data_IF_951505386374
#
_entry.id   IF_951505386374
#
_cell.length_a   1.000
_cell.length_b   1.000
_cell.length_c   1.000
_cell.angle_alpha   90.00
_cell.angle_beta   90.00
_cell.angle_gamma   90.00
#
_symmetry.space_group_name_H-M   'P 1'
#
loop_
_entity.id
_entity.type
_entity.pdbx_description
1 polymer ?
#
# COMPACT_ATOMS: atom_id res chain seq x y z
N UNK A 1 -45.34 1.13 24.07
CA UNK A 1 -44.54 2.18 23.02
C UNK A 1 -43.11 1.99 23.28
N UNK A 2 -42.08 1.24 22.58
CA UNK A 2 -41.09 0.68 22.65
C UNK A 2 -39.90 2.04 21.96
N UNK A 3 -39.39 2.91 22.99
CA UNK A 3 -38.71 3.45 21.87
C UNK A 3 -37.28 2.68 21.51
N UNK A 4 -37.09 2.30 20.14
CA UNK A 4 -36.32 1.99 19.47
C UNK A 4 -35.10 2.94 19.29
N UNK A 5 -34.02 2.85 20.40
CA UNK A 5 -32.81 3.92 19.19
C UNK A 5 -32.02 3.39 18.38
N UNK A 6 -32.03 4.05 17.63
CA UNK A 6 -31.43 4.05 16.58
C UNK A 6 -30.01 3.66 16.75
N UNK A 7 -29.09 2.98 15.89
CA UNK A 7 -27.86 2.27 16.25
C UNK A 7 -27.13 3.56 16.18
N UNK A 8 -26.22 3.72 16.73
CA UNK A 8 -25.25 4.96 16.70
C UNK A 8 -24.36 4.93 15.72
N UNK A 9 -24.13 5.66 14.63
CA UNK A 9 -23.18 5.47 13.91
C UNK A 9 -21.68 5.37 14.34
N UNK A 10 -21.10 3.60 13.61
CA UNK A 10 -19.35 4.06 13.73
C UNK A 10 -18.65 4.72 13.67
N UNK A 11 -17.64 4.97 14.95
CA UNK A 11 -16.76 6.38 14.57
C UNK A 11 -15.92 6.49 13.38
N UNK A 12 -16.24 7.84 12.95
CA UNK A 12 -15.71 7.42 11.98
C UNK A 12 -14.39 7.41 11.21
N UNK A 13 -14.21 6.04 10.55
CA UNK A 13 -13.01 5.43 10.03
C UNK A 13 -11.90 6.52 9.74
N UNK A 14 -10.69 6.81 10.50
CA UNK A 14 -9.69 7.60 9.35
C UNK A 14 -10.08 7.78 7.93
N UNK A 15 -9.77 8.78 7.62
CA UNK A 15 -9.56 9.04 6.32
C UNK A 15 -8.00 8.79 5.20
N UNK A 16 -8.32 7.80 4.96
CA UNK A 16 -7.04 7.12 4.30
C UNK A 16 -6.70 7.50 2.79
N UNK A 17 -5.28 7.95 2.88
CA UNK A 17 -5.19 8.77 1.39
C UNK A 17 -4.81 7.70 0.37
N UNK A 18 -5.66 7.37 -0.83
CA UNK A 18 -5.29 6.47 -1.66
C UNK A 18 -4.10 6.28 -2.71
N UNK A 19 -3.64 4.84 -1.99
CA UNK A 19 -2.10 4.74 -2.51
C UNK A 19 -2.02 5.20 -4.05
N UNK A 20 -0.82 4.63 -4.74
CA UNK A 20 -0.51 4.32 -5.76
C UNK A 20 -1.25 4.42 -7.26
N UNK A 21 -2.74 3.78 -6.45
CA UNK A 21 -3.15 3.26 -7.94
C UNK A 21 -4.30 4.62 -8.44
N UNK A 22 -5.01 5.00 -7.48
CA UNK A 22 -5.63 6.43 -8.66
C UNK A 22 -5.02 7.53 -8.61
N UNK A 23 -3.46 8.00 -8.37
CA UNK A 23 -2.62 9.15 -8.89
C UNK A 23 -2.61 8.54 -10.72
N UNK A 24 -1.60 6.99 -10.43
CA UNK A 24 -1.50 6.45 -11.64
C UNK A 24 -2.52 6.08 -12.61
N UNK A 25 -3.79 6.22 -12.69
CA UNK A 25 -4.69 5.65 -13.49
C UNK A 25 -5.20 6.82 -13.85
N UNK A 26 -5.29 7.91 -13.09
CA UNK A 26 -5.34 9.21 -13.53
C UNK A 26 -4.31 9.86 -14.50
N UNK A 27 -3.36 10.06 -14.26
CA UNK A 27 -1.91 10.08 -15.33
C UNK A 27 -1.93 9.56 -16.87
N UNK A 28 -3.01 8.02 -16.24
CA UNK A 28 -2.50 6.96 -17.97
C UNK A 28 -3.46 7.77 -18.71
N UNK A 29 -5.09 7.86 -18.29
CA UNK A 29 -5.91 8.57 -18.63
C UNK A 29 -5.96 9.50 -19.23
N UNK A 30 -5.59 10.80 -18.50
CA UNK A 30 -5.10 11.96 -19.01
C UNK A 30 -4.26 12.30 -20.20
N UNK A 31 -2.74 11.30 -20.21
CA UNK A 31 -2.68 11.39 -20.86
C UNK A 31 -2.78 10.91 -22.63
N UNK A 32 -3.67 9.79 -22.23
CA UNK A 32 -4.91 8.86 -23.51
C UNK A 32 -5.56 10.15 -24.12
N UNK A 33 -5.51 11.07 -23.27
CA UNK A 33 -6.79 12.01 -23.58
C UNK A 33 -8.33 12.32 -23.16
N UNK A 34 -8.36 11.72 -22.16
CA UNK A 34 -9.95 11.91 -21.20
C UNK A 34 -9.88 13.01 -20.47
N UNK A 35 -11.15 13.34 -20.22
CA UNK A 35 -11.08 14.12 -18.68
C UNK A 35 -11.56 13.49 -17.69
N UNK A 36 -10.66 13.60 -16.77
CA UNK A 36 -10.39 12.45 -15.54
C UNK A 36 -10.96 13.80 -14.12
N UNK A 37 -11.69 13.57 -13.42
CA UNK A 37 -11.59 13.90 -12.17
C UNK A 37 -11.49 12.56 -11.24
N UNK A 38 -10.53 13.29 -10.50
CA UNK A 38 -10.07 12.35 -9.07
C UNK A 38 -11.17 12.98 -7.72
N UNK A 39 -11.31 12.06 -7.04
CA UNK A 39 -12.24 12.59 -5.69
C UNK A 39 -11.48 11.72 -4.99
N UNK A 40 -11.04 12.20 -4.01
CA UNK A 40 -10.41 11.57 -2.92
C UNK A 40 -11.39 12.32 -1.43
N UNK A 41 -11.65 11.17 -0.92
CA UNK A 41 -11.97 11.19 0.95
C UNK A 41 -11.35 12.16 2.03
N UNK A 42 -9.99 12.02 1.73
CA UNK A 42 -9.07 12.70 2.63
C UNK A 42 -9.23 14.47 2.11
N UNK A 43 -9.05 14.92 3.13
CA UNK A 43 -9.15 16.88 2.87
C UNK A 43 -7.53 17.05 2.96
N UNK A 44 -6.60 16.21 3.01
CA UNK A 44 -5.01 16.38 2.75
C UNK A 44 -4.72 15.21 3.06
N UNK A 45 -3.65 15.38 1.87
CA UNK A 45 -3.04 13.60 1.28
C UNK A 45 -2.10 13.80 1.91
N UNK A 46 -2.02 13.37 3.30
CA UNK A 46 -0.96 13.00 4.23
C UNK A 46 -0.60 11.38 4.56
N UNK A 47 0.67 11.04 3.88
CA UNK A 47 1.13 9.32 4.35
C UNK A 47 2.09 9.47 5.06
N UNK A 48 1.46 8.41 6.22
CA UNK A 48 2.17 7.84 7.53
C UNK A 48 3.00 7.37 6.71
N UNK A 49 4.27 7.16 7.22
CA UNK A 49 5.37 6.56 6.92
C UNK A 49 6.06 5.16 7.00
N UNK A 50 5.41 4.48 5.72
CA UNK A 50 6.25 3.20 5.67
C UNK A 50 6.66 3.25 4.48
N UNK A 51 8.28 2.17 4.34
CA UNK A 51 8.57 1.78 2.99
C UNK A 51 7.74 0.69 2.38
N UNK A 52 7.72 1.25 0.65
CA UNK A 52 7.14 0.22 -0.48
C UNK A 52 8.70 -0.19 -0.74
N UNK A 53 8.38 -1.54 -1.55
CA UNK A 53 9.65 -2.09 -2.58
C UNK A 53 8.65 -2.20 -4.21
N UNK A 54 9.44 -1.48 -4.98
CA UNK A 54 8.62 -1.30 -6.31
C UNK A 54 9.72 -2.41 -6.85
N UNK A 55 9.37 -3.31 -7.34
CA UNK A 55 9.97 -4.57 -8.55
C UNK A 55 9.93 -3.84 -10.15
N UNK A 56 10.63 -4.00 -11.24
CA UNK A 56 10.34 -3.81 -12.52
C UNK A 56 9.31 -3.74 -12.93
N UNK A 57 8.71 -4.34 -12.86
CA UNK A 57 6.84 -4.18 -13.52
C UNK A 57 6.66 -2.60 -13.19
N UNK A 58 6.66 -2.08 -11.62
CA UNK A 58 5.80 -1.07 -11.65
C UNK A 58 6.93 -0.12 -12.04
N UNK A 59 8.14 -0.02 -11.81
CA UNK A 59 8.87 0.92 -12.06
C UNK A 59 9.23 1.38 -13.73
N UNK A 60 8.72 0.19 -14.47
CA UNK A 60 8.62 0.51 -15.82
C UNK A 60 7.21 1.41 -16.31
N UNK A 61 6.30 1.22 -15.60
CA UNK A 61 4.91 1.89 -15.80
C UNK A 61 4.97 2.98 -15.29
N UNK A 62 5.92 3.21 -14.28
CA UNK A 62 6.48 4.69 -13.28
C UNK A 62 7.16 5.47 -14.16
N UNK A 63 8.28 4.63 -14.93
CA UNK A 63 9.50 5.35 -16.03
C UNK A 63 8.16 5.80 -17.19
N UNK A 64 7.07 5.08 -17.69
CA UNK A 64 6.46 5.53 -18.52
C UNK A 64 5.74 6.64 -18.58
N UNK A 65 5.43 7.05 -17.37
CA UNK A 65 4.30 8.05 -16.79
C UNK A 65 5.35 9.47 -16.30
N UNK A 66 6.60 9.33 -16.80
CA UNK A 66 7.68 9.89 -16.25
C UNK A 66 8.23 10.69 -14.86
N UNK A 67 7.46 9.22 -13.68
CA UNK A 67 7.52 9.56 -12.23
C UNK A 67 8.67 9.06 -11.77
N UNK A 68 9.28 8.32 -12.36
CA UNK A 68 10.27 7.61 -12.15
C UNK A 68 11.62 8.43 -11.91
N UNK A 69 12.14 9.28 -12.60
CA UNK A 69 12.86 10.39 -12.68
C UNK A 69 12.87 10.90 -11.55
N UNK A 70 11.25 11.30 -10.75
CA UNK A 70 11.26 12.23 -9.59
C UNK A 70 11.53 11.25 -8.28
N UNK A 71 11.98 10.14 -8.54
CA UNK A 71 11.65 9.33 -7.03
C UNK A 71 13.76 9.10 -7.31
N UNK A 72 14.31 9.59 -8.04
CA UNK A 72 15.87 9.63 -8.30
C UNK A 72 17.01 10.00 -7.04
N UNK A 73 16.11 10.68 -6.25
CA UNK A 73 17.13 11.53 -4.97
C UNK A 73 16.62 11.11 -3.70
N UNK A 74 15.93 9.73 -3.54
CA UNK A 74 14.94 9.22 -2.27
C UNK A 74 14.31 8.07 -2.26
N UNK A 75 14.24 7.35 -3.43
CA UNK A 75 14.43 5.83 -3.84
C UNK A 75 16.26 5.34 -3.73
N UNK A 76 16.07 3.88 -2.83
CA UNK A 76 16.87 3.59 -3.01
C UNK A 76 17.38 1.86 -3.78
N UNK A 77 17.94 2.26 -4.72
CA UNK A 77 18.48 0.85 -5.52
C UNK A 77 18.82 -0.03 -4.45
N UNK A 78 18.02 -1.42 -4.94
CA UNK A 78 18.26 -2.60 -4.10
C UNK A 78 18.75 -3.68 -5.29
N UNK A 79 20.02 -4.22 -4.43
CA UNK A 79 21.06 -5.37 -5.55
C UNK A 79 20.72 -6.34 -5.21
N UNK A 80 20.24 -6.57 -4.39
CA UNK A 80 19.69 -8.25 -3.64
C UNK A 80 18.74 -8.61 -2.98
N UNK A 81 18.02 -9.69 -2.68
CA UNK A 81 16.84 -10.33 -1.73
C UNK A 81 17.35 -11.18 -1.43
N UNK A 82 18.04 -11.04 0.21
CA UNK A 82 18.28 -12.33 0.70
C UNK A 82 17.33 -13.14 1.95
N UNK A 83 17.70 -14.22 1.66
CA UNK A 83 16.43 -14.98 2.66
C UNK A 83 17.47 -15.53 3.60
N UNK A 84 16.95 -15.48 4.80
CA UNK A 84 17.94 -15.58 6.25
C UNK A 84 17.19 -16.34 6.93
N UNK A 85 17.68 -16.88 7.51
CA UNK A 85 17.29 -17.79 8.64
C UNK A 85 16.65 -16.87 9.92
N UNK A 86 15.40 -16.82 10.77
CA UNK A 86 15.88 -15.82 11.76
C UNK A 86 16.19 -15.89 12.72
N UNK A 87 16.28 -17.30 13.33
CA UNK A 87 17.30 -18.06 14.86
C UNK A 87 18.26 -17.65 14.59
N UNK A 88 19.35 -17.97 13.46
CA UNK A 88 20.87 -18.19 13.60
C UNK A 88 20.85 -16.89 12.67
N UNK A 89 20.53 -15.63 11.90
CA UNK A 89 20.70 -15.23 11.15
C UNK A 89 21.81 -15.62 9.67
N UNK A 90 21.91 -16.85 9.58
CA UNK A 90 22.21 -17.79 8.45
C UNK A 90 21.64 -17.17 7.41
N UNK A 91 22.22 -17.33 6.24
CA UNK A 91 22.18 -16.37 4.98
C UNK A 91 21.18 -18.09 4.18
N UNK A 92 19.92 -18.09 3.54
CA UNK A 92 19.42 -19.28 2.86
C UNK A 92 19.84 -18.93 1.54
N UNK A 93 19.31 -17.98 0.75
CA UNK A 93 19.61 -17.92 -0.71
C UNK A 93 19.72 -16.22 -0.64
N UNK A 94 20.26 -15.92 -2.02
CA UNK A 94 20.39 -14.26 -2.30
C UNK A 94 19.67 -14.50 -4.15
N UNK A 95 18.88 -13.44 -4.07
CA UNK A 95 18.20 -13.00 -5.05
C UNK A 95 19.10 -11.63 -5.96
N UNK A 96 19.81 -11.75 -7.11
CA UNK A 96 20.16 -10.78 -7.29
C UNK A 96 19.66 -10.23 -8.02
N UNK A 97 19.30 -8.73 -7.97
CA UNK A 97 18.51 -8.03 -8.84
C UNK A 97 18.74 -7.71 -10.26
N UNK A 98 20.23 -7.32 -10.30
CA UNK A 98 21.13 -7.23 -11.54
C UNK A 98 20.81 -8.00 -12.61
N UNK A 99 20.27 -8.95 -12.59
CA UNK A 99 20.43 -9.78 -13.84
C UNK A 99 18.76 -9.64 -14.19
N UNK A 100 17.55 -9.25 -13.29
CA UNK A 100 16.00 -8.70 -13.50
C UNK A 100 16.55 -7.34 -14.27
N UNK A 101 17.34 -6.16 -13.67
CA UNK A 101 17.38 -5.11 -14.25
C UNK A 101 17.94 -5.30 -15.83
N UNK A 102 18.91 -6.36 -15.74
CA UNK A 102 19.83 -6.13 -17.25
C UNK A 102 18.58 -6.56 -18.27
N UNK A 103 17.92 -7.14 -17.68
CA UNK A 103 16.49 -8.13 -18.76
C UNK A 103 16.00 -7.19 -19.19
N UNK A 104 14.92 -6.30 -18.02
CA UNK A 104 14.38 -5.91 -17.63
C UNK A 104 14.49 -3.89 -18.51
N UNK A 105 15.97 -3.91 -18.51
CA UNK A 105 16.28 -2.11 -17.87
C UNK A 105 15.30 -1.28 -16.53
N UNK A 106 14.68 -1.90 -16.37
CA UNK A 106 14.15 -1.08 -14.72
C UNK A 106 14.56 -1.52 -13.56
N UNK A 107 15.18 -0.67 -12.62
CA UNK A 107 15.52 -0.91 -11.52
C UNK A 107 14.31 -1.50 -9.98
N UNK A 108 14.72 -2.82 -9.45
CA UNK A 108 14.30 -2.69 -8.26
C UNK A 108 14.49 -1.55 -7.01
N UNK A 109 13.29 -0.95 -6.70
CA UNK A 109 13.62 0.22 -5.52
C UNK A 109 12.78 -0.04 -4.46
N UNK A 110 13.43 0.25 -3.60
CA UNK A 110 13.13 0.76 -2.07
C UNK A 110 12.59 2.23 -2.41
N UNK A 111 10.86 2.82 -1.77
CA UNK A 111 10.76 3.89 -1.63
C UNK A 111 9.85 4.36 -0.23
N UNK A 112 10.01 5.37 0.09
CA UNK A 112 9.58 6.13 1.22
C UNK A 112 7.55 5.82 0.37
N UNK A 113 6.61 5.35 1.24
CA UNK A 113 5.46 5.65 0.70
C UNK A 113 4.61 7.12 0.20
N UNK A 114 5.18 8.47 1.14
CA UNK A 114 5.13 9.74 0.88
C UNK A 114 5.57 10.42 -0.34
N UNK A 115 6.94 9.84 -0.68
CA UNK A 115 7.73 10.06 -1.41
C UNK A 115 7.30 10.17 -3.30
N UNK A 116 6.68 8.18 -3.14
CA UNK A 116 5.73 7.91 -4.68
C UNK A 116 4.91 8.80 -4.56
N UNK A 117 4.08 8.60 -3.25
CA UNK A 117 2.85 9.90 -3.39
C UNK A 117 3.14 11.20 -3.60
N UNK A 118 3.87 11.69 -3.57
CA UNK A 118 4.37 13.32 -3.80
C UNK A 118 4.22 13.44 -5.31
N UNK A 119 6.08 12.21 -5.72
CA UNK A 119 5.76 12.61 -7.21
C UNK A 119 4.96 11.87 -8.24
N UNK A 120 3.62 11.07 -7.65
CA UNK A 120 2.58 10.72 -8.37
C UNK A 120 1.62 11.96 -8.31
N UNK A 121 1.38 12.94 -7.27
CA UNK A 121 0.56 13.94 -7.43
C UNK A 121 1.09 15.20 -8.08
N UNK A 122 2.45 15.09 -8.16
CA UNK A 122 3.07 16.32 -8.89
C UNK A 122 2.88 15.92 -10.55
N UNK A 123 3.05 14.93 -10.93
CA UNK A 123 2.82 13.85 -11.71
C UNK A 123 1.15 14.26 -12.71
N UNK A 124 -0.12 14.04 -11.42
CA UNK A 124 -1.00 14.25 -11.59
C UNK A 124 -1.38 16.12 -12.30
N UNK A 125 -0.79 16.47 -11.45
CA UNK A 125 -1.28 18.15 -11.35
C UNK A 125 -0.60 18.87 -13.09
N UNK A 126 0.47 18.27 -13.24
CA UNK A 126 1.36 18.84 -14.96
C UNK A 126 0.40 17.66 -15.40
N UNK A 127 -0.63 17.11 -15.84
CA UNK A 127 -1.14 15.94 -16.75
C UNK A 127 -2.35 17.38 -17.05
N UNK A 128 -2.35 17.36 -18.18
CA UNK A 128 -3.48 18.15 -18.71
C UNK A 128 -4.92 17.38 -18.96
N UNK A 129 -6.21 18.01 -17.85
CA UNK A 129 -7.48 17.40 -18.18
C UNK A 129 -7.75 16.44 -17.20
N UNK A 130 -6.41 16.48 -16.19
CA UNK A 130 -6.83 15.62 -14.71
C UNK A 130 -7.33 17.15 -13.69
N UNK A 131 -7.84 16.72 -12.84
CA UNK A 131 -8.38 17.75 -11.75
C UNK A 131 -8.51 16.82 -10.46
N UNK A 132 -7.79 16.77 -9.72
CA UNK A 132 -7.95 16.51 -7.95
C UNK A 132 -8.97 17.19 -7.07
N UNK A 133 -9.80 16.59 -6.68
CA UNK A 133 -11.39 17.04 -5.92
C UNK A 133 -10.84 16.10 -4.44
N UNK A 134 -10.36 17.09 -3.45
CA UNK A 134 -10.10 16.21 -1.88
C UNK A 134 -11.15 16.86 -1.09
N UNK A 135 -11.47 15.76 0.13
CA UNK A 135 -13.07 15.94 0.46
C UNK A 135 -13.87 15.70 0.08
N UNK A 136 -13.82 14.77 -0.59
CA UNK A 136 -15.13 14.46 -1.63
C UNK A 136 -15.22 12.58 -1.06
N UNK A 137 -15.97 12.08 -0.42
CA UNK A 137 -16.29 10.72 0.25
C UNK A 137 -17.26 10.22 -1.01
N UNK A 138 -17.31 8.96 -1.47
CA UNK A 138 -18.58 8.89 -2.22
C UNK A 138 -19.49 7.75 -1.59
N UNK A 139 -20.76 8.25 -1.70
CA UNK A 139 -21.98 8.04 -0.92
C UNK A 139 -22.55 6.84 -2.08
N UNK A 140 -22.92 6.94 -3.12
CA UNK A 140 -24.10 6.45 -3.88
C UNK A 140 -22.84 6.33 -5.56
N UNK A 141 -24.20 5.37 -6.19
CA UNK A 141 -23.41 4.55 -7.78
C UNK A 141 -24.48 4.56 -8.64
N UNK A 142 -25.12 4.96 -9.75
CA UNK A 142 -26.17 4.35 -10.61
C UNK A 142 -25.22 4.52 -12.12
N UNK A 143 -25.74 3.69 -12.41
CA UNK A 143 -25.43 3.25 -14.07
C UNK A 143 -26.64 3.35 -14.95
N UNK A 144 -26.14 4.21 -15.67
CA UNK A 144 -27.07 4.39 -17.13
C UNK A 144 -26.68 3.79 -18.35
N UNK A 145 -27.24 3.49 -19.42
CA UNK A 145 -26.86 3.36 -20.46
C UNK A 145 -25.67 4.12 -21.18
N UNK A 146 -25.97 5.41 -20.76
CA UNK A 146 -24.66 6.19 -21.29
C UNK A 146 -23.57 6.75 -20.63
N UNK A 147 -23.96 6.41 -19.37
CA UNK A 147 -22.66 6.59 -18.16
C UNK A 147 -23.19 6.31 -16.76
N UNK A 148 -22.42 6.97 -15.97
CA UNK A 148 -22.10 6.53 -14.59
C UNK A 148 -22.41 8.04 -13.88
N UNK A 149 -24.00 7.97 -12.91
CA UNK A 149 -23.79 9.10 -12.26
C UNK A 149 -23.22 8.54 -10.58
N UNK A 150 -22.49 9.21 -10.13
CA UNK A 150 -21.50 8.94 -8.67
C UNK A 150 -22.25 10.51 -7.85
N UNK A 151 -22.49 10.24 -6.89
CA UNK A 151 -22.94 11.12 -5.48
C UNK A 151 -21.71 10.92 -4.49
N UNK A 152 -21.32 12.26 -4.47
CA UNK A 152 -19.50 12.65 -3.53
C UNK A 152 -20.71 13.30 -1.94
N UNK A 153 -20.07 13.15 -0.81
CA UNK A 153 -20.28 13.92 0.44
C UNK A 153 -19.29 15.35 0.17
N UNK A 154 -19.34 16.09 0.32
CA UNK A 154 -18.41 16.86 0.75
C UNK A 154 -18.57 17.77 1.51
N UNK A 155 -18.18 18.53 2.89
CA UNK A 155 -18.27 19.50 3.80
C UNK A 155 -19.98 19.15 4.01
N UNK A 156 -20.71 18.62 4.45
CA UNK A 156 -22.63 18.63 4.71
C UNK A 156 -22.82 18.50 3.13
N UNK A 157 -22.68 18.42 2.04
CA UNK A 157 -23.56 18.09 0.78
C UNK A 157 -23.20 17.90 -0.05
N UNK A 158 -24.46 17.38 -1.09
CA UNK A 158 -23.94 15.79 -1.89
C UNK A 158 -23.90 16.79 -3.23
N UNK A 159 -22.83 16.56 -3.68
CA UNK A 159 -22.42 16.45 -5.07
C UNK A 159 -22.77 15.01 -6.24
N UNK A 160 -23.53 15.66 -7.01
CA UNK A 160 -23.78 14.30 -8.25
C UNK A 160 -22.46 14.82 -9.45
N UNK A 161 -21.88 13.93 -9.92
CA UNK A 161 -21.22 13.78 -11.07
C UNK A 161 -21.62 12.55 -12.07
N UNK A 162 -21.19 13.17 -13.17
CA UNK A 162 -21.56 12.32 -14.35
C UNK A 162 -20.43 11.79 -15.32
N UNK A 163 -19.87 10.98 -15.56
CA UNK A 163 -18.73 10.13 -16.10
C UNK A 163 -19.63 8.93 -17.48
N UNK A 164 -18.55 9.48 -18.29
CA UNK A 164 -18.76 7.89 -18.99
C UNK A 164 -18.39 6.00 -18.22
N UNK A 165 -17.53 6.68 -17.17
CA UNK A 165 -16.70 5.50 -16.66
C UNK A 165 -16.77 5.73 -15.34
N UNK A 166 -16.57 4.98 -13.89
CA UNK A 166 -15.88 5.05 -13.18
C UNK A 166 -14.94 4.28 -12.55
N UNK A 167 -13.76 4.55 -12.23
CA UNK A 167 -12.78 3.26 -11.63
C UNK A 167 -12.57 3.72 -9.95
N UNK A 168 -12.90 3.03 -9.68
CA UNK A 168 -12.99 2.70 -8.04
C UNK A 168 -11.32 2.20 -7.64
N UNK A 169 -10.43 3.10 -6.89
CA UNK A 169 -9.45 2.99 -6.74
C UNK A 169 -9.24 3.08 -5.11
N UNK A 170 -10.49 2.88 -4.21
CA UNK A 170 -10.62 3.23 -3.01
C UNK A 170 -9.82 2.51 -1.89
N UNK A 171 -9.48 1.55 -2.23
CA UNK A 171 -8.65 0.44 -1.66
C UNK A 171 -9.50 -0.85 -0.81
N UNK A 172 -8.65 -1.28 0.68
CA UNK A 172 -8.62 -2.56 0.99
C UNK A 172 -11.17 -2.35 1.08
N UNK A 173 -11.00 -0.79 1.78
CA UNK A 173 -11.99 -0.88 2.32
C UNK A 173 -13.15 -0.23 1.62
N UNK A 174 -13.12 -0.38 0.36
CA UNK A 174 -13.49 0.52 -1.27
C UNK A 174 -15.25 -0.11 -0.82
N UNK A 175 -16.06 0.92 -1.15
CA UNK A 175 -17.24 1.66 -1.19
C UNK A 175 -17.07 1.41 -2.79
N UNK A 176 -16.64 1.67 -3.54
CA UNK A 176 -16.97 1.85 -4.97
C UNK A 176 -17.14 -0.32 -5.26
N UNK A 177 -16.70 -0.63 -4.83
CA UNK A 177 -17.14 -2.35 -4.96
C UNK A 177 -18.15 -2.72 -4.59
N UNK A 178 -19.16 -1.90 -3.61
CA UNK A 178 -20.17 -2.52 -3.28
C UNK A 178 -21.24 -2.33 -4.64
N UNK A 179 -20.81 -1.35 -5.80
CA UNK A 179 -21.26 -1.13 -6.85
C UNK A 179 -20.88 -2.24 -8.44
N UNK A 180 -20.27 -3.17 -7.64
CA UNK A 180 -19.92 -4.16 -8.75
C UNK A 180 -20.06 -5.32 -8.02
N UNK A 181 -21.30 -6.03 -8.80
CA UNK A 181 -22.20 -7.08 -8.42
C UNK A 181 -21.22 -8.22 -8.76
N UNK A 182 -20.98 -9.45 -7.77
CA UNK A 182 -19.89 -10.11 -7.66
C UNK A 182 -18.59 -10.34 -7.13
N UNK A 183 -18.21 -9.02 -6.59
CA UNK A 183 -16.73 -8.36 -5.91
C UNK A 183 -16.85 -8.95 -4.45
N UNK A 184 -15.70 -9.63 -4.89
CA UNK A 184 -15.06 -9.83 -3.52
C UNK A 184 -15.02 -9.38 -2.07
N UNK A 185 -15.67 -9.30 -0.95
CA UNK A 185 -15.78 -8.63 0.03
C UNK A 185 -14.29 -9.19 0.76
N UNK A 186 -13.37 -8.16 1.40
CA UNK A 186 -12.49 -8.60 2.30
C UNK A 186 -12.75 -8.99 3.56
N UNK A 187 -11.29 -10.42 3.04
CA UNK A 187 -11.54 -10.97 4.39
C UNK A 187 -10.16 -11.10 5.48
N UNK A 188 -10.26 -10.91 6.75
CA UNK A 188 -9.19 -11.17 7.65
C UNK A 188 -7.95 -11.86 6.87
N UNK A 189 -6.68 -12.38 6.53
CA UNK A 189 -6.11 -13.51 6.40
C UNK A 189 -5.20 -14.46 7.34
N UNK A 190 -5.74 -14.43 8.70
CA UNK A 190 -4.98 -15.02 9.77
C UNK A 190 -3.99 -14.27 10.67
N UNK A 191 -3.29 -12.93 9.65
CA UNK A 191 -2.27 -12.41 9.78
C UNK A 191 -1.75 -10.94 10.35
N UNK A 192 -1.42 -10.64 11.07
CA UNK A 192 -1.01 -9.04 11.02
C UNK A 192 0.65 -8.70 11.03
N UNK A 193 0.31 -7.28 10.70
CA UNK A 193 1.85 -6.53 9.76
C UNK A 193 2.16 -5.70 10.79
N UNK A 194 3.13 -6.19 11.73
CA UNK A 194 3.74 -4.61 12.74
C UNK A 194 5.01 -3.99 12.01
N UNK A 195 4.84 -2.52 11.47
CA UNK A 195 5.67 -2.18 10.86
C UNK A 195 6.15 -0.69 12.02
N UNK A 196 7.55 -0.63 10.91
CA UNK A 196 8.47 0.01 12.04
C UNK A 196 9.51 0.90 11.50
N UNK A 197 10.28 2.04 11.60
CA UNK A 197 11.70 2.61 10.99
C UNK A 197 12.03 2.55 12.10
N UNK A 198 13.64 2.42 12.02
CA UNK A 198 14.72 2.56 12.95
C UNK A 198 15.96 3.51 12.01
N UNK A 199 16.34 4.09 12.86
CA UNK A 199 17.29 5.60 12.15
C UNK A 199 18.75 4.22 12.35
N UNK A 200 19.62 4.80 11.24
CA UNK A 200 20.68 4.25 10.64
C UNK A 200 21.56 3.73 11.99
N UNK A 201 21.50 4.76 12.86
CA UNK A 201 22.96 4.65 14.04
C UNK A 201 22.45 3.59 15.05
N UNK A 202 21.18 3.32 15.12
CA UNK A 202 20.79 2.51 15.96
C UNK A 202 20.70 0.78 15.73
N UNK A 203 21.27 0.77 14.36
CA UNK A 203 21.09 -0.80 13.72
C UNK A 203 22.48 -1.64 13.47
N UNK A 204 22.53 -2.61 14.04
CA UNK A 204 24.23 -3.51 13.95
C UNK A 204 24.06 -4.60 13.50
N UNK A 205 24.87 -5.50 13.77
CA UNK A 205 25.15 -7.00 13.20
C UNK A 205 24.32 -6.93 11.49
N UNK A 206 23.59 -7.89 11.33
CA UNK A 206 23.21 -8.60 10.04
C UNK A 206 22.18 -7.37 9.33
N UNK A 207 21.59 -6.58 10.38
CA UNK A 207 20.29 -6.10 10.04
C UNK A 207 21.29 -4.32 9.12
N UNK A 208 22.69 -4.08 9.65
CA UNK A 208 23.56 -2.92 9.42
C UNK A 208 24.10 -3.11 7.94
N UNK A 209 24.50 -4.47 7.68
CA UNK A 209 25.08 -4.95 6.06
C UNK A 209 23.59 -4.96 5.51
N UNK A 210 22.77 -4.97 5.51
CA UNK A 210 21.63 -4.69 4.58
C UNK A 210 21.39 -3.27 4.28
N UNK A 211 21.99 -2.01 5.37
CA UNK A 211 21.89 -1.30 4.97
C UNK A 211 23.30 -0.72 4.07
N UNK A 212 23.85 -1.25 4.33
CA UNK A 212 25.26 -0.83 3.59
C UNK A 212 25.84 -1.43 2.13
N UNK A 213 24.82 -2.38 2.10
CA UNK A 213 24.98 -3.05 0.82
C UNK A 213 23.67 -3.06 0.14
N UNK A 214 23.05 -2.06 0.35
CA UNK A 214 21.48 -1.69 -0.28
C UNK A 214 20.47 -2.67 -0.66
N UNK A 215 20.24 -4.29 0.50
CA UNK A 215 19.85 -5.33 0.09
C UNK A 215 18.35 -4.95 1.15
N UNK A 216 17.24 -5.69 0.69
CA UNK A 216 16.61 -6.64 1.23
C UNK A 216 16.97 -8.31 1.96
N UNK A 217 16.42 -8.04 3.32
CA UNK A 217 16.51 -9.09 4.34
C UNK A 217 15.38 -9.46 4.58
N UNK A 218 14.77 -10.98 4.23
CA UNK A 218 13.70 -11.30 4.39
C UNK A 218 14.11 -12.49 5.62
N UNK A 219 13.91 -12.37 7.13
CA UNK A 219 14.14 -13.25 8.01
C UNK A 219 13.13 -14.41 8.34
N UNK A 220 13.57 -15.33 7.87
CA UNK A 220 12.19 -16.82 8.15
C UNK A 220 12.78 -17.07 9.31
N UNK A 221 11.03 -17.16 9.67
CA UNK A 221 10.91 -18.37 11.01
C UNK A 221 9.61 -19.17 11.02
N UNK A 222 9.01 -20.19 12.04
CA UNK A 222 7.96 -21.46 11.67
C UNK A 222 6.53 -20.37 11.72
N UNK A 223 6.81 -19.34 12.49
CA UNK A 223 5.83 -18.26 13.12
C UNK A 223 5.56 -17.06 12.55
N UNK A 224 6.37 -16.29 12.51
CA UNK A 224 6.89 -14.40 11.86
C UNK A 224 7.94 -14.61 10.90
N UNK A 225 8.22 -13.79 9.55
CA UNK A 225 8.94 -13.44 8.96
C UNK A 225 8.81 -11.91 9.05
N UNK A 226 10.19 -11.01 8.89
CA UNK A 226 10.90 -9.85 9.45
C UNK A 226 11.14 -9.58 7.57
N UNK A 227 10.85 -8.52 7.03
CA UNK A 227 11.24 -8.33 5.93
C UNK A 227 11.88 -7.04 6.54
N UNK A 228 13.61 -6.64 6.17
CA UNK A 228 14.00 -5.25 6.77
C UNK A 228 14.84 -5.16 4.94
N UNK A 229 15.04 -3.54 5.29
CA UNK A 229 15.17 -2.61 3.93
C UNK A 229 15.43 -1.07 4.20
N UNK A 230 16.61 -0.55 3.26
CA UNK A 230 16.92 0.25 3.53
C UNK A 230 16.06 1.62 2.37
N UNK A 231 15.77 2.66 3.69
CA UNK A 231 15.27 3.71 3.26
C UNK A 231 16.20 5.28 2.83
N UNK A 232 16.08 6.02 1.73
CA UNK A 232 16.03 6.91 1.72
C UNK A 232 18.18 7.30 1.46
N UNK A 233 18.46 6.13 0.39
CA UNK A 233 19.60 5.64 0.69
C UNK A 233 20.30 5.28 1.33
N UNK A 234 19.53 4.36 2.29
CA UNK A 234 20.50 3.78 3.44
C UNK A 234 20.37 4.79 4.90
N UNK A 235 19.81 6.11 4.76
CA UNK A 235 19.40 6.45 6.12
C UNK A 235 18.52 6.13 6.94
N UNK A 236 17.34 5.20 6.53
CA UNK A 236 16.53 4.59 7.47
C UNK A 236 16.68 3.16 7.07
N UNK A 237 16.28 2.36 8.05
CA UNK A 237 16.21 0.82 8.14
C UNK A 237 14.05 1.02 8.30
N UNK A 238 13.49 0.47 7.18
CA UNK A 238 12.16 -0.18 6.97
C UNK A 238 11.90 -1.26 7.59
N UNK A 239 11.45 -1.80 8.51
CA UNK A 239 11.15 -2.89 9.37
C UNK A 239 9.58 -3.09 8.65
N UNK A 240 8.97 -4.80 8.70
CA UNK A 240 7.93 -5.17 8.45
C UNK A 240 7.92 -6.54 8.84
N UNK A 241 7.41 -6.89 10.06
CA UNK A 241 7.42 -8.12 10.80
C UNK A 241 6.01 -8.52 10.56
N UNK A 242 5.76 -9.67 9.91
CA UNK A 242 4.18 -10.43 9.65
C UNK A 242 4.21 -11.52 10.66
N UNK A 243 3.42 -11.95 11.11
CA UNK A 243 3.31 -13.00 11.78
C UNK A 243 1.09 -13.32 11.93
N UNK A 244 1.28 -14.56 12.44
CA UNK A 244 0.06 -15.18 12.72
C UNK A 244 -0.75 -14.34 14.02
N UNK A 245 -2.06 -14.32 13.83
CA UNK A 245 -2.70 -13.16 15.20
C UNK A 245 -4.19 -13.36 14.65
N UNK A 246 -4.90 -12.73 15.78
CA UNK A 246 -6.49 -12.50 15.86
C UNK A 246 -6.80 -11.37 15.04
N UNK A 247 -7.81 -11.14 14.49
CA UNK A 247 -8.36 -9.88 13.71
C UNK A 247 -8.73 -9.20 15.18
N UNK A 248 -7.41 -8.05 14.82
CA UNK A 248 -8.10 -6.69 15.85
C UNK A 248 -9.25 -6.04 15.35
N UNK A 249 -9.83 -5.19 16.46
CA UNK A 249 -10.98 -4.64 15.89
C UNK A 249 -10.32 -3.98 15.04
N UNK A 250 -11.17 -3.41 13.53
CA UNK A 250 -11.78 -2.40 12.71
C UNK A 250 -10.71 -1.12 13.16
N UNK A 251 -9.33 -0.93 12.63
CA UNK A 251 -8.59 0.28 12.79
C UNK A 251 -7.07 0.15 12.66
N UNK A 252 -6.77 0.83 11.76
CA UNK A 252 -5.10 0.62 10.51
C UNK A 252 -4.13 0.75 11.94
N UNK A 253 -4.73 1.93 12.70
CA UNK A 253 -3.93 2.03 13.64
C UNK A 253 -3.72 1.39 15.25
N UNK A 254 -3.94 0.24 15.39
CA UNK A 254 -4.09 -0.92 16.17
C UNK A 254 -2.26 -0.42 17.11
N UNK A 255 -2.51 0.00 18.69
CA UNK A 255 -1.02 -0.07 19.29
C UNK A 255 -0.76 -1.95 18.89
N UNK A 256 0.68 -1.92 19.11
CA UNK A 256 1.21 -2.86 18.37
C UNK A 256 1.29 -3.91 19.62
N UNK A 257 0.76 -3.30 20.95
CA UNK A 257 0.86 -3.71 22.42
C UNK A 257 -0.26 -4.56 22.44
N UNK A 258 -1.65 -4.49 21.55
CA UNK A 258 -2.44 -5.19 21.64
C UNK A 258 -2.76 -6.81 20.90
N UNK A 259 -1.34 -7.03 20.55
CA UNK A 259 -0.99 -8.20 19.67
C UNK A 259 0.12 -8.81 20.73
N UNK A 260 0.34 -9.93 20.76
CA UNK A 260 1.43 -10.69 21.05
C UNK A 260 3.00 -10.30 20.69
N UNK A 261 3.55 -8.63 20.25
CA UNK A 261 4.66 -9.10 19.56
C UNK A 261 5.84 -9.54 20.30
N UNK A 262 5.79 -10.06 21.28
CA UNK A 262 6.89 -10.78 22.13
C UNK A 262 7.14 -12.38 21.60
N UNK A 263 5.93 -12.78 21.15
CA UNK A 263 5.95 -14.06 20.82
C UNK A 263 6.01 -14.11 19.55
N UNK A 264 5.87 -13.02 18.58
CA UNK A 264 6.41 -13.21 17.55
C UNK A 264 7.53 -13.46 16.87
N UNK A 265 8.40 -12.34 17.68
CA UNK A 265 10.14 -12.34 17.92
C UNK A 265 10.25 -13.55 18.54
N UNK A 266 9.91 -14.19 19.18
CA UNK A 266 10.37 -15.17 20.21
C UNK A 266 11.94 -15.96 19.62
N UNK A 267 11.59 -16.60 18.46
CA UNK A 267 12.44 -17.00 17.40
C UNK A 267 13.33 -16.37 16.70
N UNK A 268 13.90 -15.63 16.97
CA UNK A 268 14.92 -14.44 16.25
C UNK A 268 15.87 -14.40 17.04
N UNK A 269 17.10 -14.46 16.69
CA UNK A 269 18.52 -14.71 17.27
C UNK A 269 18.66 -13.18 18.16
N UNK A 270 19.00 -13.47 18.81
CA UNK A 270 19.40 -12.98 20.28
C UNK A 270 19.33 -11.22 20.17
N UNK A 271 20.33 -10.96 18.88
CA UNK A 271 20.34 -9.60 18.84
C UNK A 271 19.69 -8.90 17.71
N UNK A 272 18.78 -9.85 16.85
CA UNK A 272 17.85 -9.25 16.10
C UNK A 272 16.67 -8.87 17.22
N UNK A 273 16.17 -9.73 17.88
CA UNK A 273 15.45 -9.68 18.75
C UNK A 273 15.08 -8.65 19.57
N UNK A 274 16.59 -8.48 20.14
CA UNK A 274 16.64 -7.12 21.24
C UNK A 274 16.61 -5.90 20.24
N UNK A 275 16.70 -6.08 19.27
CA UNK A 275 16.84 -4.37 18.35
C UNK A 275 15.67 -4.40 18.12
N UNK A 276 15.19 -5.35 17.61
CA UNK A 276 13.81 -5.26 17.56
C UNK A 276 12.59 -4.88 18.66
N UNK A 277 12.84 -5.69 19.75
CA UNK A 277 12.32 -5.31 21.20
C UNK A 277 12.56 -4.12 21.77
N UNK A 278 13.83 -3.00 21.31
CA UNK A 278 13.91 -1.80 21.93
C UNK A 278 12.91 -0.36 21.06
N UNK A 279 12.07 -0.80 19.93
CA UNK A 279 11.65 0.43 19.01
C UNK A 279 10.26 0.46 19.45
N UNK A 280 10.17 1.50 19.85
CA UNK A 280 8.65 1.67 20.83
C UNK A 280 7.49 1.93 19.69
N UNK A 281 7.65 2.75 18.31
CA UNK A 281 6.82 2.95 17.55
C UNK A 281 6.17 2.09 16.42
N UNK A 282 6.40 0.70 17.24
CA UNK A 282 5.39 -0.19 16.27
C UNK A 282 3.95 0.22 16.14
N UNK A 283 3.86 -0.26 14.72
CA UNK A 283 2.35 0.19 14.34
C UNK A 283 1.65 -1.38 14.09
N UNK A 284 0.62 -1.82 13.92
CA UNK A 284 -0.19 -3.11 13.77
C UNK A 284 -1.34 -2.92 12.94
N UNK A 285 -1.11 -3.78 12.32
CA UNK A 285 -2.11 -3.54 11.07
C UNK A 285 -2.61 -5.20 10.73
N UNK A 286 -3.81 -5.62 10.61
CA UNK A 286 -4.80 -6.71 10.43
C UNK A 286 -4.60 -6.80 8.93
N UNK A 287 -3.78 -7.59 8.26
CA UNK A 287 -4.12 -8.17 6.89
C UNK A 287 -5.38 -8.70 6.49
N UNK A 288 -5.63 -8.02 5.74
CA UNK A 288 -6.91 -8.05 4.73
C UNK A 288 -7.05 -8.73 2.97
N UNK A 289 -7.26 -9.56 2.86
CA UNK A 289 -7.58 -9.55 1.19
C UNK A 289 -8.67 -10.15 0.60
N UNK A 290 -8.66 -10.04 -0.66
CA UNK A 290 -10.38 -10.14 -1.47
C UNK A 290 -10.06 -11.77 -2.42
N UNK A 291 -11.18 -12.28 -2.33
CA UNK A 291 -10.91 -13.81 -3.34
C UNK A 291 -10.55 -13.34 -4.85
N UNK A 292 -9.35 -13.69 -5.35
CA UNK A 292 -9.29 -13.70 -6.88
C UNK A 292 -10.38 -13.34 -7.59
N UNK A 293 -11.22 -14.52 -7.81
CA UNK A 293 -12.29 -15.04 -8.26
C UNK A 293 -13.17 -14.31 -8.30
N UNK A 294 -13.25 -12.74 -7.55
CA UNK A 294 -14.27 -11.49 -7.87
C UNK A 294 -14.45 -11.07 -8.84
N UNK A 295 -15.83 -10.49 -9.02
CA UNK A 295 -15.31 -9.85 -10.42
C UNK A 295 -14.42 -8.23 -9.94
N UNK A 296 -14.27 -7.58 -10.51
CA UNK A 296 -13.54 -6.62 -10.72
C UNK A 296 -13.92 -5.40 -11.34
N UNK A 297 -15.11 -5.64 -12.25
CA UNK A 297 -15.49 -4.98 -12.96
C UNK A 297 -17.42 -5.64 -13.18
N UNK A 298 -18.47 -4.22 -13.27
CA UNK A 298 -19.37 -4.16 -13.88
C UNK A 298 -19.91 -2.67 -14.83
N UNK A 299 -20.17 -2.80 -15.79
CA UNK A 299 -20.18 -2.40 -17.17
C UNK A 299 -19.55 -1.40 -16.97
N UNK A 300 -19.88 -0.19 -16.49
CA UNK A 300 -19.66 1.00 -16.79
C UNK A 300 -18.10 1.00 -15.64
N UNK A 301 -18.37 0.48 -14.32
CA UNK A 301 -17.42 0.62 -13.03
C UNK A 301 -16.46 -0.62 -13.22
N UNK A 302 -14.81 0.17 -13.10
CA UNK A 302 -14.08 -0.94 -12.89
C UNK A 302 -13.04 -0.59 -11.69
N UNK A 303 -12.43 -1.65 -10.86
CA UNK A 303 -12.01 -1.44 -9.72
C UNK A 303 -10.82 -1.89 -10.09
N UNK A 304 -9.67 -1.23 -9.45
CA UNK A 304 -8.14 -0.80 -9.26
C UNK A 304 -7.40 -1.51 -8.06
N UNK A 305 -5.79 -1.94 -7.99
CA UNK A 305 -5.46 -2.01 -6.43
C UNK A 305 -6.30 -2.60 -5.91
N UNK A 306 -6.18 -2.32 -4.13
CA UNK A 306 -6.49 -3.44 -3.06
C UNK A 306 -8.18 -2.86 -3.20
N UNK A 307 -8.78 -2.20 -3.74
CA UNK A 307 -10.26 -2.17 -4.53
C UNK A 307 -10.38 -3.43 -5.12
N UNK A 308 -9.73 -3.66 -5.82
CA UNK A 308 -10.02 -4.93 -6.74
C UNK A 308 -9.38 -6.41 -6.09
N UNK A 309 -8.22 -6.14 -5.75
CA UNK A 309 -7.46 -7.64 -5.39
C UNK A 309 -6.68 -7.29 -3.77
N UNK A 310 -7.05 -6.77 -2.92
CA UNK A 310 -6.67 -6.52 -1.96
C UNK A 310 -5.83 -7.74 -1.19
N UNK A 311 -4.48 -7.94 -1.43
CA UNK A 311 -3.59 -9.25 -0.92
C UNK A 311 -2.38 -9.11 0.53
N UNK A 312 -2.21 -10.16 0.81
CA UNK A 312 -1.07 -9.72 1.96
C UNK A 312 0.45 -9.95 1.02
N UNK A 313 0.97 -9.59 1.67
CA UNK A 313 2.24 -8.62 1.44
C UNK A 313 3.31 -9.48 1.26
N UNK A 314 3.38 -10.51 1.21
CA UNK A 314 4.54 -12.03 1.16
C UNK A 314 5.52 -12.04 -0.17
N UNK A 315 4.62 -11.44 -0.96
CA UNK A 315 5.56 -10.93 -2.05
C UNK A 315 5.84 -9.37 -2.75
N UNK A 316 5.59 -8.51 -1.66
CA UNK A 316 5.66 -7.57 -1.68
C UNK A 316 5.28 -6.77 -3.29
N UNK A 317 3.78 -7.25 -3.95
CA UNK A 317 3.66 -6.72 -5.25
C UNK A 317 2.05 -5.64 -5.17
N UNK A 318 1.39 -5.77 -4.02
CA UNK A 318 0.33 -5.23 -3.83
C UNK A 318 0.25 -3.53 -4.35
N UNK A 319 1.40 -2.74 -4.40
CA UNK A 319 1.50 -1.40 -4.71
C UNK A 319 1.87 -1.26 -6.10
N UNK A 320 2.73 -2.61 -6.13
CA UNK A 320 3.02 -2.83 -7.95
C UNK A 320 1.92 -3.20 -8.86
N UNK A 321 0.93 -3.82 -8.58
CA UNK A 321 0.05 -4.68 -9.20
C UNK A 321 -0.89 -3.34 -9.67
N UNK A 322 -1.52 -2.56 -8.20
CA UNK A 322 -2.39 -1.07 -8.18
C UNK A 322 -1.33 -0.13 -9.24
N UNK A 323 -0.21 -0.54 -9.58
CA UNK A 323 0.56 0.43 -10.47
C UNK A 323 0.03 -0.01 -12.17
N UNK A 324 0.31 -0.94 -11.90
CA UNK A 324 -0.18 -1.88 -12.96
C UNK A 324 -1.22 -2.06 -13.67
N UNK A 325 -1.97 -1.87 -12.94
CA UNK A 325 -3.58 -1.82 -13.17
C UNK A 325 -4.24 -0.18 -13.49
N UNK A 326 -2.89 0.30 -13.45
CA UNK A 326 -3.14 1.89 -14.53
C UNK A 326 -2.94 1.72 -15.44
N UNK A 327 -2.32 0.94 -16.16
CA UNK A 327 -1.57 0.91 -17.32
C UNK A 327 -2.38 0.50 -18.57
#
# INVERSE_FOLDING_TARGET
AANRSSPTPPPSRAARPTASASPAAAVALGRAGFAVDVFEQAGELSEVGAGLQLSPNATRVLDAFGVLPRLAATATAIGSVDFIRADTAGKLLSLSTSNTVKSTRFPFLAVHRADLQSALLATVMETRGVRLISGSQLADVRQAADGVEANFLSGGETRTVVGAVMIGADGVWSRSRDFVQGSAKPAFSGYNAFRATAEVDAVSGALAELLSEQRVGAFLSSHAHLVAYPLRNGRRLNLVLVARGMAVPEGWDANAQQVDFSQAIGGFEPSIRSFLGNIDDWRCWPLYQCDPKGSWNDGRIALIGDAAHAMTPFAAQGACMAIEDAA
#
